data_IF_851188058127
#
_entry.id   IF_851188058127
#
_cell.length_a   1.000
_cell.length_b   1.000
_cell.length_c   1.000
_cell.angle_alpha   90.00
_cell.angle_beta   90.00
_cell.angle_gamma   90.00
#
_symmetry.space_group_name_H-M   'P 1'
#
loop_
_entity.id
_entity.type
_entity.pdbx_description
1 polymer ?
#
# COMPACT_ATOMS: atom_id res chain seq x y z
N UNK A 1 39.91 44.35 -42.75
CA UNK A 1 39.01 43.12 -43.08
C UNK A 1 37.42 43.68 -42.00
N UNK A 2 36.10 43.96 -42.62
CA UNK A 2 35.04 43.96 -42.47
C UNK A 2 34.74 43.12 -42.28
N UNK A 3 33.54 43.10 -40.84
CA UNK A 3 32.93 41.95 -40.10
C UNK A 3 32.16 41.94 -38.84
N UNK A 4 31.34 42.86 -38.84
CA UNK A 4 29.95 43.20 -38.07
C UNK A 4 29.30 42.35 -38.66
N UNK A 5 28.43 41.03 -38.39
CA UNK A 5 26.81 41.05 -38.38
C UNK A 5 26.09 40.88 -37.27
N UNK A 6 24.91 41.46 -37.56
CA UNK A 6 24.13 41.72 -36.34
C UNK A 6 23.18 39.83 -36.10
N UNK A 7 22.53 39.76 -34.79
CA UNK A 7 21.37 39.28 -34.85
C UNK A 7 20.27 38.45 -36.01
N UNK A 8 19.82 37.02 -35.41
CA UNK A 8 18.61 36.85 -35.43
C UNK A 8 17.86 36.28 -34.00
N UNK A 9 17.08 36.47 -33.77
CA UNK A 9 16.80 35.77 -32.79
C UNK A 9 15.25 35.42 -32.92
N UNK A 10 15.17 34.26 -33.30
CA UNK A 10 13.71 33.66 -33.20
C UNK A 10 13.02 32.98 -32.74
N UNK A 11 11.93 33.90 -31.97
CA UNK A 11 11.55 33.29 -31.03
C UNK A 11 9.69 32.84 -32.09
N UNK A 12 9.43 31.08 -32.16
CA UNK A 12 8.41 31.45 -32.69
C UNK A 12 6.88 30.80 -31.54
N UNK A 13 6.40 31.25 -31.37
CA UNK A 13 5.10 31.18 -30.37
C UNK A 13 4.04 30.24 -31.43
N UNK A 14 3.62 28.98 -31.03
CA UNK A 14 2.70 28.60 -31.45
C UNK A 14 1.37 28.14 -30.39
N UNK A 15 0.37 28.50 -30.74
CA UNK A 15 -1.13 28.73 -30.15
C UNK A 15 -1.57 27.63 -29.57
N UNK A 16 -1.99 27.13 -28.29
CA UNK A 16 -3.00 26.66 -28.17
C UNK A 16 -4.16 25.84 -29.33
N UNK A 17 -4.28 24.06 -28.63
CA UNK A 17 -5.57 23.44 -29.12
C UNK A 17 -5.87 22.65 -28.35
N UNK A 18 -6.84 23.59 -27.29
CA UNK A 18 -7.85 22.76 -26.47
C UNK A 18 -8.69 21.16 -26.65
N UNK A 19 -8.10 20.41 -26.32
CA UNK A 19 -9.12 19.02 -26.54
C UNK A 19 -9.50 18.86 -25.08
N UNK A 20 -10.71 19.50 -25.22
CA UNK A 20 -12.33 19.26 -24.34
C UNK A 20 -12.79 18.41 -24.69
N UNK A 21 -12.55 17.15 -24.27
CA UNK A 21 -13.64 15.97 -24.23
C UNK A 21 -13.88 15.36 -22.63
N UNK A 22 -14.76 15.53 -22.32
CA UNK A 22 -15.86 14.82 -21.12
C UNK A 22 -15.80 13.82 -20.35
N UNK A 23 -15.76 14.31 -19.10
CA UNK A 23 -16.37 13.75 -17.96
C UNK A 23 -16.91 12.37 -18.10
N UNK A 24 -15.64 10.95 -17.91
CA UNK A 24 -15.56 10.21 -17.26
C UNK A 24 -16.27 9.51 -16.35
N UNK A 25 -17.85 9.91 -15.84
CA UNK A 25 -19.10 9.74 -15.28
C UNK A 25 -20.33 8.43 -16.14
N UNK A 26 -21.03 7.98 -15.56
CA UNK A 26 -22.02 6.99 -15.71
C UNK A 26 -21.59 6.02 -16.67
N UNK A 27 -21.57 4.61 -16.31
CA UNK A 27 -21.22 3.49 -17.10
C UNK A 27 -21.19 2.15 -16.08
N UNK A 28 -21.73 2.08 -14.70
CA UNK A 28 -22.01 0.84 -14.15
C UNK A 28 -23.08 1.13 -12.94
N UNK A 29 -24.54 1.03 -13.24
CA UNK A 29 -25.92 1.12 -12.43
C UNK A 29 -26.89 1.08 -13.60
N UNK A 30 -27.05 0.24 -13.77
CA UNK A 30 -28.59 -0.37 -14.25
C UNK A 30 -28.64 -1.83 -15.17
N UNK A 31 -28.73 -2.85 -14.50
CA UNK A 31 -29.85 -3.81 -15.18
C UNK A 31 -30.28 -4.06 -13.70
N UNK A 32 -31.90 -3.60 -13.72
CA UNK A 32 -33.05 -4.11 -12.70
C UNK A 32 -33.51 -5.12 -13.47
N UNK A 33 -33.91 -6.10 -12.81
CA UNK A 33 -35.29 -6.86 -13.17
C UNK A 33 -36.43 -6.50 -13.90
N UNK A 34 -37.09 -7.57 -14.25
CA UNK A 34 -38.49 -7.89 -14.90
C UNK A 34 -38.44 -9.17 -15.83
N UNK A 35 -38.66 -10.31 -15.11
CA UNK A 35 -40.17 -10.73 -15.24
C UNK A 35 -41.10 -11.58 -16.67
N UNK A 36 -40.94 -12.67 -16.69
CA UNK A 36 -42.53 -13.18 -16.97
C UNK A 36 -42.47 -14.53 -16.61
N UNK A 37 -43.81 -15.61 -16.82
CA UNK A 37 -44.17 -16.10 -15.80
C UNK A 37 -43.85 -17.70 -16.43
N UNK A 38 -43.93 -18.92 -15.86
CA UNK A 38 -44.60 -20.21 -15.86
C UNK A 38 -45.28 -20.85 -15.25
N UNK A 39 -46.32 -21.22 -15.68
CA UNK A 39 -47.94 -22.11 -14.96
C UNK A 39 -47.43 -23.09 -14.99
N UNK A 40 -47.66 -24.10 -14.15
CA UNK A 40 -49.17 -25.16 -13.85
C UNK A 40 -48.76 -26.14 -12.65
N UNK A 41 -49.01 -27.05 -12.30
CA UNK A 41 -50.71 -27.04 -11.21
C UNK A 41 -50.88 -27.85 -10.11
N UNK A 42 -51.65 -27.33 -9.08
CA UNK A 42 -51.73 -27.60 -8.20
C UNK A 42 -52.46 -29.04 -7.92
N UNK A 43 -52.38 -29.95 -7.05
CA UNK A 43 -53.71 -30.93 -6.70
C UNK A 43 -53.87 -31.05 -5.00
N UNK A 44 -54.72 -31.58 -4.46
CA UNK A 44 -55.58 -31.17 -3.56
C UNK A 44 -54.87 -32.06 -1.86
N UNK A 45 -55.20 -31.42 -1.03
CA UNK A 45 -55.34 -31.98 0.20
C UNK A 45 -57.03 -32.56 0.70
N UNK A 46 -57.52 -33.28 1.29
CA UNK A 46 -56.87 -33.56 2.45
C UNK A 46 -56.97 -34.92 3.05
N UNK A 47 -56.46 -34.98 4.41
CA UNK A 47 -56.73 -35.65 5.58
C UNK A 47 -56.25 -35.45 6.87
N UNK A 48 -56.67 -35.26 8.11
CA UNK A 48 -56.41 -34.90 9.26
C UNK A 48 -55.87 -36.65 9.84
N UNK A 49 -54.63 -36.03 10.59
CA UNK A 49 -54.04 -37.24 11.27
C UNK A 49 -53.58 -36.56 12.58
N UNK A 50 -54.16 -37.27 13.98
CA UNK A 50 -54.61 -37.31 14.93
C UNK A 50 -53.42 -36.41 15.81
N UNK A 51 -53.25 -35.88 16.67
CA UNK A 51 -52.69 -34.98 17.83
C UNK A 51 -52.24 -36.29 18.88
N UNK A 52 -51.04 -36.51 18.69
CA UNK A 52 -50.27 -37.29 19.46
C UNK A 52 -49.71 -36.37 20.86
N UNK A 53 -49.23 -36.58 21.69
CA UNK A 53 -48.82 -35.41 22.94
C UNK A 53 -47.42 -35.65 22.90
N UNK A 54 -46.25 -35.22 22.54
CA UNK A 54 -45.16 -35.13 22.76
C UNK A 54 -44.65 -34.84 24.35
N UNK A 55 -43.81 -35.53 24.86
CA UNK A 55 -43.27 -34.99 26.32
C UNK A 55 -42.67 -33.86 26.65
N UNK A 56 -42.80 -33.29 27.17
CA UNK A 56 -42.30 -31.82 28.10
C UNK A 56 -40.84 -31.86 27.76
N UNK A 57 -40.34 -30.89 27.25
CA UNK A 57 -38.54 -30.93 27.29
C UNK A 57 -38.43 -30.26 28.83
N UNK A 58 -36.98 -30.83 29.62
CA UNK A 58 -36.46 -30.85 30.60
C UNK A 58 -35.77 -29.55 30.32
N UNK A 59 -35.78 -28.53 31.42
CA UNK A 59 -35.20 -27.24 31.34
C UNK A 59 -33.63 -27.47 31.45
N UNK A 60 -32.44 -27.74 30.62
CA UNK A 60 -31.17 -27.13 30.68
C UNK A 60 -30.66 -26.49 31.39
N UNK A 61 -29.50 -26.61 32.60
CA UNK A 61 -28.95 -25.42 33.36
C UNK A 61 -28.25 -24.32 32.13
N UNK A 62 -29.18 -22.77 32.76
CA UNK A 62 -28.12 -21.74 31.98
C UNK A 62 -27.33 -21.76 33.00
N UNK A 63 -26.23 -21.97 31.76
CA UNK A 63 -24.88 -21.40 31.91
C UNK A 63 -24.96 -19.81 32.12
N UNK A 64 -24.54 -19.13 32.85
CA UNK A 64 -24.55 -17.45 32.65
C UNK A 64 -23.32 -17.76 31.65
N UNK A 65 -23.62 -17.20 30.85
CA UNK A 65 -22.79 -16.36 29.51
C UNK A 65 -22.35 -14.72 30.61
N UNK A 66 -21.31 -15.17 30.96
CA UNK A 66 -20.62 -13.36 31.55
C UNK A 66 -20.40 -12.43 30.58
N UNK A 67 -20.70 -11.60 30.20
CA UNK A 67 -20.40 -10.78 28.98
C UNK A 67 -18.82 -9.84 29.30
N UNK A 68 -17.77 -10.79 28.40
CA UNK A 68 -16.36 -10.26 28.70
C UNK A 68 -16.40 -8.80 29.08
N UNK A 69 -15.40 -8.55 30.03
CA UNK A 69 -15.33 -7.62 30.62
C UNK A 69 -15.04 -6.13 29.86
N UNK A 70 -15.49 -5.01 30.01
CA UNK A 70 -15.18 -3.41 28.93
C UNK A 70 -13.94 -3.31 28.40
N UNK A 71 -13.49 -3.93 27.67
CA UNK A 71 -11.99 -3.43 27.35
C UNK A 71 -11.59 -1.69 27.81
N UNK A 72 -10.87 -1.50 28.52
CA UNK A 72 -11.02 -0.03 28.59
C UNK A 72 -10.28 0.65 27.36
N UNK A 73 -10.63 1.76 27.09
CA UNK A 73 -10.02 2.97 25.93
C UNK A 73 -8.88 3.10 25.94
N UNK A 74 -8.48 3.02 27.15
CA UNK A 74 -6.72 3.66 27.31
C UNK A 74 -6.24 2.44 26.90
N UNK A 75 -6.23 0.85 27.34
CA UNK A 75 -6.11 -0.45 26.65
C UNK A 75 -5.65 -0.64 25.27
N UNK A 76 -6.94 0.01 24.93
CA UNK A 76 -7.23 -0.40 22.96
C UNK A 76 -6.23 0.67 22.29
N UNK A 77 -6.15 2.24 23.01
CA UNK A 77 -5.27 3.31 22.66
C UNK A 77 -3.93 2.96 22.78
N UNK A 78 -3.23 2.17 23.85
CA UNK A 78 -1.90 1.68 23.88
C UNK A 78 -1.41 0.43 22.83
N UNK A 79 -2.53 -0.32 22.79
CA UNK A 79 -2.68 -1.66 22.37
C UNK A 79 -2.28 -1.13 20.70
N UNK A 80 -2.91 0.08 20.14
CA UNK A 80 -2.50 0.47 18.94
C UNK A 80 -1.65 1.28 18.86
N UNK A 81 -1.32 2.03 19.63
CA UNK A 81 0.00 2.40 19.38
C UNK A 81 1.03 1.70 19.59
N UNK A 82 1.24 0.66 20.35
CA UNK A 82 2.59 -0.12 19.96
C UNK A 82 2.06 -1.32 18.77
N UNK A 83 1.35 -1.45 17.95
CA UNK A 83 1.29 -2.34 16.62
C UNK A 83 1.94 -0.74 15.39
N UNK A 84 1.27 0.78 16.01
CA UNK A 84 1.99 1.34 14.85
C UNK A 84 3.36 1.79 15.08
N UNK A 85 3.70 1.81 16.46
CA UNK A 85 5.30 1.18 16.75
C UNK A 85 5.95 0.39 15.91
N UNK A 86 5.52 -0.95 15.84
CA UNK A 86 6.22 -2.36 15.27
C UNK A 86 6.19 -1.75 13.41
N UNK A 87 5.32 -0.77 13.43
CA UNK A 87 4.93 -0.86 12.23
C UNK A 87 6.74 0.25 11.34
N UNK A 88 6.42 0.98 12.41
CA UNK A 88 7.41 2.07 11.95
C UNK A 88 8.92 1.11 11.77
N UNK A 89 9.05 0.38 12.81
CA UNK A 89 10.24 -0.30 13.26
C UNK A 89 10.70 -1.22 11.96
N UNK A 90 9.83 -1.80 11.49
CA UNK A 90 10.10 -2.93 10.74
C UNK A 90 10.01 -1.98 9.13
N UNK A 91 9.46 -0.85 9.03
CA UNK A 91 9.76 0.22 7.76
C UNK A 91 11.22 0.48 8.29
N UNK A 92 11.94 0.86 9.34
CA UNK A 92 13.24 1.24 9.13
C UNK A 92 14.24 0.18 8.94
N UNK A 93 14.20 -1.28 9.37
CA UNK A 93 14.88 -2.40 9.34
C UNK A 93 14.59 -2.34 8.01
N UNK A 94 13.67 -2.36 7.40
CA UNK A 94 13.63 -2.17 5.71
C UNK A 94 14.38 -0.98 4.61
N UNK A 95 14.29 0.34 5.44
CA UNK A 95 15.07 1.03 4.78
C UNK A 95 16.56 0.62 5.22
N UNK A 96 17.14 0.42 6.33
CA UNK A 96 18.48 -0.34 6.59
C UNK A 96 19.32 -1.39 5.67
N UNK A 97 17.93 -2.30 5.26
CA UNK A 97 18.66 -3.32 4.34
C UNK A 97 18.65 -2.05 2.87
N UNK A 98 18.04 -1.52 2.41
CA UNK A 98 18.37 -0.83 1.41
C UNK A 98 19.86 0.17 1.32
N UNK A 99 19.83 0.49 2.19
CA UNK A 99 20.90 1.54 2.51
C UNK A 99 22.15 1.19 2.73
N UNK A 100 21.92 -0.66 2.94
CA UNK A 100 22.91 -1.53 3.26
C UNK A 100 23.50 -2.18 1.79
N UNK A 101 22.80 -2.23 0.72
CA UNK A 101 22.55 -2.88 -0.05
C UNK A 101 22.25 -4.04 -0.31
N UNK A 102 21.47 -4.69 1.25
CA UNK A 102 21.55 -6.20 1.56
C UNK A 102 20.18 -6.80 0.91
N UNK A 103 20.50 -6.71 -0.36
CA UNK A 103 18.84 -7.95 -1.03
C UNK A 103 18.33 -8.93 -0.12
N UNK A 104 19.36 -10.03 0.40
CA UNK A 104 18.71 -10.92 1.62
C UNK A 104 17.76 -10.68 2.10
N UNK A 105 18.30 -9.78 3.40
CA UNK A 105 17.38 -8.59 4.12
C UNK A 105 16.11 -8.46 3.66
N UNK A 106 15.95 -7.47 2.74
CA UNK A 106 15.19 -6.85 1.66
C UNK A 106 14.00 -7.74 1.21
N UNK A 107 14.48 -8.62 0.91
CA UNK A 107 13.79 -10.03 0.27
C UNK A 107 13.21 -10.99 1.18
N UNK A 108 13.34 -10.74 2.82
CA UNK A 108 12.94 -11.39 3.77
C UNK A 108 11.81 -10.63 4.56
N UNK A 109 11.48 -9.45 3.54
CA UNK A 109 10.33 -8.21 4.53
C UNK A 109 9.81 -7.92 3.50
N UNK A 110 10.34 -8.26 2.31
CA UNK A 110 9.08 -7.99 1.13
C UNK A 110 8.41 -9.59 1.05
N UNK A 111 7.30 -9.20 0.30
CA UNK A 111 6.41 -10.26 -0.59
C UNK A 111 6.94 -10.30 -1.51
N UNK A 112 7.16 -11.94 -2.20
CA UNK A 112 7.20 -12.26 -2.92
C UNK A 112 6.90 -11.45 -4.70
N UNK A 113 5.58 -11.25 -4.44
CA UNK A 113 4.90 -10.59 -5.03
C UNK A 113 4.63 -8.99 -4.83
N UNK A 114 5.34 -8.36 -4.77
CA UNK A 114 5.56 -6.83 -3.91
C UNK A 114 4.94 -5.99 -5.21
N UNK A 115 4.31 -5.14 -5.08
CA UNK A 115 4.15 -4.12 -6.39
C UNK A 115 4.66 -3.17 -6.23
N UNK A 116 5.19 -1.98 -6.80
CA UNK A 116 5.76 -0.84 -6.56
C UNK A 116 5.36 0.13 -7.59
N UNK A 117 5.21 1.61 -7.49
CA UNK A 117 5.37 2.86 -8.07
C UNK A 117 6.63 3.29 -7.63
N UNK A 118 7.27 3.69 -8.48
CA UNK A 118 8.90 4.71 -8.10
C UNK A 118 9.22 5.25 -9.48
N UNK A 119 9.79 6.18 -9.14
CA UNK A 119 10.50 6.96 -10.36
C UNK A 119 11.38 6.55 -11.56
N UNK A 120 12.23 5.22 -10.93
CA UNK A 120 12.76 4.53 -11.35
C UNK A 120 11.78 3.22 -12.66
N UNK A 121 10.61 3.06 -11.95
CA UNK A 121 9.37 2.47 -12.94
C UNK A 121 8.43 3.39 -14.30
N UNK A 122 9.03 4.57 -14.43
CA UNK A 122 8.81 5.27 -15.60
C UNK A 122 7.52 5.52 -15.63
N UNK A 123 6.59 5.54 -14.51
CA UNK A 123 5.28 5.38 -14.10
C UNK A 123 4.24 3.96 -14.73
N UNK A 124 4.57 2.82 -14.55
CA UNK A 124 4.38 1.90 -14.74
C UNK A 124 4.45 1.09 -13.18
N UNK A 125 3.71 0.37 -13.40
CA UNK A 125 3.19 -1.15 -12.35
C UNK A 125 4.37 -1.80 -12.38
N UNK A 126 5.15 -1.38 -11.07
CA UNK A 126 6.33 -3.15 -11.10
C UNK A 126 5.85 -4.04 -10.33
N UNK A 127 6.00 -5.82 -10.72
CA UNK A 127 5.62 -6.51 -9.42
C UNK A 127 6.57 -7.62 -9.48
N UNK A 128 6.89 -7.51 -8.27
CA UNK A 128 8.26 -9.02 -7.56
C UNK A 128 9.71 -8.16 -7.52
N UNK A 129 10.39 -9.25 -7.17
CA UNK A 129 11.28 -8.67 -6.70
C UNK A 129 12.80 -8.85 -7.88
N UNK A 130 12.47 -8.76 -8.89
CA UNK A 130 13.62 -9.06 -9.90
C UNK A 130 13.81 -7.17 -10.59
N UNK A 131 12.95 -6.43 -10.34
CA UNK A 131 13.50 -4.98 -10.99
C UNK A 131 14.02 -4.47 -9.51
N UNK A 132 13.66 -4.71 -8.50
CA UNK A 132 14.51 -4.49 -7.05
C UNK A 132 16.18 -4.84 -7.21
N UNK A 133 16.23 -6.06 -7.37
CA UNK A 133 17.16 -6.92 -7.49
C UNK A 133 18.25 -6.52 -7.88
N UNK A 134 17.94 -5.85 -9.25
CA UNK A 134 19.23 -5.00 -10.34
C UNK A 134 19.61 -4.00 -9.30
N UNK A 135 18.87 -3.04 -9.49
CA UNK A 135 19.38 -1.99 -8.06
C UNK A 135 20.43 -1.93 -7.11
N UNK A 136 19.95 -3.36 -6.29
CA UNK A 136 20.90 -3.90 -5.28
C UNK A 136 22.01 -4.49 -6.22
N UNK A 137 22.21 -5.23 -7.09
CA UNK A 137 23.66 -6.05 -7.45
C UNK A 137 24.09 -4.80 -8.08
N UNK A 138 24.16 -3.72 -8.77
CA UNK A 138 24.44 -2.45 -9.51
C UNK A 138 24.42 -1.11 -9.26
N UNK A 139 24.10 -1.11 -7.92
CA UNK A 139 24.21 0.35 -7.60
C UNK A 139 24.61 0.37 -5.68
N UNK A 140 23.33 -0.25 -5.19
CA UNK A 140 23.47 0.06 -3.74
C UNK A 140 24.46 -0.80 -3.05
N UNK A 141 25.25 -2.44 -3.52
CA UNK A 141 25.65 -2.96 -2.87
C UNK A 141 27.26 -2.59 -3.26
N UNK A 142 27.46 -1.83 -4.04
CA UNK A 142 28.64 -1.30 -4.51
C UNK A 142 29.24 0.49 -3.88
N UNK A 143 28.05 0.78 -3.06
CA UNK A 143 28.16 1.97 -2.57
C UNK A 143 28.95 2.03 -1.33
N UNK A 144 29.90 2.30 -1.51
CA UNK A 144 30.73 2.77 0.28
C UNK A 144 30.92 3.69 0.64
N UNK A 145 29.97 4.86 0.00
CA UNK A 145 29.81 6.38 1.25
C UNK A 145 28.65 6.15 1.90
N UNK A 146 28.79 6.51 3.17
CA UNK A 146 27.83 7.31 4.29
C UNK A 146 26.53 7.58 3.51
N UNK A 147 25.44 6.95 3.79
CA UNK A 147 24.16 7.21 3.46
C UNK A 147 23.60 7.40 4.95
N UNK A 148 23.00 8.68 5.31
CA UNK A 148 21.76 8.97 6.35
C UNK A 148 20.25 8.70 5.90
N UNK A 149 19.79 8.50 6.54
CA UNK A 149 18.32 8.70 6.12
C UNK A 149 17.43 8.70 7.15
N UNK A 150 16.35 9.59 7.23
CA UNK A 150 15.38 9.89 8.54
C UNK A 150 14.51 9.73 7.68
N UNK A 151 13.14 9.31 9.09
CA UNK A 151 12.20 9.28 8.37
C UNK A 151 11.22 10.37 9.13
N UNK A 152 10.39 10.73 8.25
CA UNK A 152 9.84 12.61 8.65
C UNK A 152 8.48 12.31 8.84
N UNK A 153 7.61 12.33 10.12
CA UNK A 153 6.49 12.38 10.24
C UNK A 153 5.43 11.37 10.01
N UNK A 154 5.97 10.40 10.53
CA UNK A 154 5.54 8.83 9.92
C UNK A 154 4.00 8.70 10.14
N UNK A 155 3.31 8.28 9.70
CA UNK A 155 1.58 8.69 9.48
C UNK A 155 1.08 6.98 9.50
N UNK A 156 0.97 6.59 10.68
CA UNK A 156 0.00 4.71 10.40
C UNK A 156 -1.19 4.55 10.15
N UNK A 157 -2.03 4.33 9.70
CA UNK A 157 -3.52 3.77 9.32
C UNK A 157 -3.22 1.97 9.96
N UNK A 158 -4.06 1.88 11.07
CA UNK A 158 -4.20 0.12 11.12
C UNK A 158 -5.36 -0.18 10.70
N UNK A 159 -5.37 -0.92 9.58
CA UNK A 159 -6.27 -1.59 8.87
C UNK A 159 -6.41 -2.87 9.38
N UNK A 160 -7.62 -3.10 10.45
CA UNK A 160 -7.82 -4.69 11.34
C UNK A 160 -6.90 -4.88 11.77
N UNK A 161 -6.79 -6.02 11.76
CA UNK A 161 -5.33 -7.40 12.67
C UNK A 161 -4.52 -7.32 12.05
N UNK A 162 -4.42 -7.63 10.64
CA UNK A 162 -3.60 -8.22 9.75
C UNK A 162 -2.91 -7.09 8.93
N UNK A 163 -3.57 -5.48 8.53
CA UNK A 163 -3.02 -5.09 7.78
C UNK A 163 -2.65 -3.43 8.18
N UNK A 164 -1.20 -2.91 7.83
CA UNK A 164 -1.51 -1.67 8.11
C UNK A 164 -0.77 -0.64 6.40
N UNK A 165 -0.95 0.28 6.67
CA UNK A 165 -0.66 1.25 5.90
C UNK A 165 -0.14 2.58 6.40
N UNK A 166 1.57 2.90 6.06
CA UNK A 166 2.28 3.86 6.33
C UNK A 166 2.60 5.07 5.67
N UNK A 167 2.63 5.80 5.67
CA UNK A 167 3.00 7.28 4.61
C UNK A 167 4.36 8.00 5.18
N UNK A 168 5.32 8.29 5.05
CA UNK A 168 6.27 9.58 5.67
C UNK A 168 7.19 10.39 4.34
N UNK A 169 7.47 11.48 5.44
CA UNK A 169 8.81 11.72 4.11
C UNK A 169 10.06 10.89 4.46
N UNK A 170 10.91 10.38 3.55
CA UNK A 170 12.48 10.52 3.80
C UNK A 170 12.97 11.09 2.99
N UNK A 171 14.10 11.42 3.93
CA UNK A 171 15.39 12.42 4.45
C UNK A 171 16.16 11.88 3.69
N UNK A 172 16.80 11.62 2.79
CA UNK A 172 18.16 10.94 2.32
C UNK A 172 19.54 12.09 2.47
N UNK A 173 20.52 12.02 3.03
CA UNK A 173 21.65 12.41 3.08
C UNK A 173 22.85 11.69 2.95
N UNK A 174 23.59 12.37 1.41
CA UNK A 174 24.41 11.39 1.10
C UNK A 174 25.58 12.40 0.40
N UNK A 175 27.09 11.88 -0.16
CA UNK A 175 28.06 12.49 -0.15
C UNK A 175 28.06 11.96 -1.56
N UNK A 176 28.20 13.34 -2.86
CA UNK A 176 27.98 12.80 -4.13
C UNK A 176 29.46 12.78 -4.53
N UNK A 177 29.48 12.26 -6.12
CA UNK A 177 30.90 11.52 -7.06
C UNK A 177 32.23 12.96 -6.02
N UNK A 178 31.47 14.03 -6.28
CA UNK A 178 32.64 15.23 -6.27
C UNK A 178 32.88 15.40 -4.90
N UNK A 179 32.16 14.47 -3.64
CA UNK A 179 32.54 15.01 -1.91
C UNK A 179 31.88 15.60 -1.20
N UNK A 180 30.97 16.42 -1.95
CA UNK A 180 30.13 17.22 -1.34
C UNK A 180 28.55 16.61 -0.38
N UNK A 181 28.08 16.82 0.55
CA UNK A 181 26.84 16.56 1.18
C UNK A 181 26.17 17.28 0.44
N UNK A 182 25.11 16.43 0.35
CA UNK A 182 24.12 16.56 -0.24
C UNK A 182 22.59 15.85 -0.23
N UNK A 183 21.45 16.51 -0.21
CA UNK A 183 20.32 16.18 0.38
C UNK A 183 19.18 15.81 -0.90
N UNK A 184 18.46 14.92 -0.28
CA UNK A 184 17.34 14.42 -1.36
C UNK A 184 16.10 14.12 -0.55
N UNK A 185 14.60 14.43 -1.00
CA UNK A 185 13.50 14.20 0.01
C UNK A 185 12.91 13.12 -1.18
N UNK A 186 12.08 11.93 -0.91
CA UNK A 186 10.92 11.51 -1.52
C UNK A 186 9.28 11.11 -0.30
N UNK A 187 8.77 10.93 -0.80
CA UNK A 187 7.24 11.31 -0.48
C UNK A 187 7.02 9.38 -0.45
N UNK A 188 6.95 8.40 0.42
CA UNK A 188 6.78 7.06 0.52
C UNK A 188 5.60 6.65 1.00
N UNK A 189 4.57 5.72 0.18
CA UNK A 189 4.30 5.10 1.12
C UNK A 189 3.99 3.69 1.21
N UNK A 190 3.75 3.10 2.02
CA UNK A 190 3.72 1.31 2.46
C UNK A 190 2.52 0.59 2.53
N UNK A 191 1.96 -0.28 2.25
CA UNK A 191 1.09 -1.55 2.51
C UNK A 191 1.87 -2.79 3.00
N UNK A 192 1.53 -3.20 4.42
CA UNK A 192 1.86 -3.92 5.16
C UNK A 192 1.27 -4.80 5.49
N UNK A 193 0.95 -6.01 5.53
CA UNK A 193 0.36 -7.23 5.51
C UNK A 193 0.83 -8.64 6.54
N UNK A 194 0.08 -8.66 7.34
CA UNK A 194 0.86 -9.97 8.53
C UNK A 194 0.70 -11.22 7.80
N UNK A 195 1.39 -11.96 7.92
CA UNK A 195 1.14 -13.24 7.64
C UNK A 195 1.88 -14.52 8.50
N UNK A 196 1.84 -15.26 9.15
CA UNK A 196 1.90 -16.26 9.96
C UNK A 196 3.05 -15.28 11.16
N UNK A 197 2.04 -14.50 12.17
CA UNK A 197 2.67 -13.45 12.66
C UNK A 197 4.16 -12.26 12.09
N UNK A 198 4.53 -12.41 10.99
CA UNK A 198 5.53 -11.57 10.27
C UNK A 198 4.93 -10.58 9.18
N UNK A 199 4.90 -9.24 9.42
CA UNK A 199 4.97 -8.63 8.49
C UNK A 199 5.48 -8.46 7.32
N UNK A 200 4.74 -8.24 6.00
CA UNK A 200 5.41 -7.81 4.92
C UNK A 200 5.05 -7.14 4.13
N UNK A 201 5.95 -6.42 3.64
CA UNK A 201 5.69 -5.39 2.32
C UNK A 201 5.34 -5.79 1.05
N UNK A 202 3.76 -5.39 1.10
CA UNK A 202 3.12 -5.97 -0.23
C UNK A 202 2.95 -4.77 -1.15
N UNK A 203 3.16 -4.30 -1.34
CA UNK A 203 2.85 -2.43 -1.77
C UNK A 203 3.91 -1.64 -1.14
N UNK A 204 4.29 -1.00 -2.22
CA UNK A 204 5.37 0.22 -1.97
C UNK A 204 4.69 1.42 -3.05
N UNK A 205 4.72 2.84 -2.94
CA UNK A 205 4.88 4.05 -3.59
C UNK A 205 5.73 4.95 -3.32
N UNK A 206 6.42 5.48 -3.87
CA UNK A 206 7.54 6.58 -4.42
C UNK A 206 7.20 7.44 -4.86
N UNK A 207 7.07 8.62 -4.68
CA UNK A 207 7.57 10.15 -5.44
C UNK A 207 8.42 11.28 -5.38
N UNK A 208 8.70 11.78 -6.02
CA UNK A 208 10.07 13.06 -5.87
C UNK A 208 11.22 12.38 -6.14
N UNK A 209 12.05 12.45 -5.31
CA UNK A 209 13.23 12.26 -5.75
C UNK A 209 13.81 10.48 -5.90
N UNK A 210 14.19 10.24 -6.66
CA UNK A 210 14.70 8.72 -6.82
C UNK A 210 14.85 7.99 -5.44
N UNK A 211 14.75 6.85 -5.24
CA UNK A 211 15.26 6.41 -4.00
C UNK A 211 16.64 5.51 -4.01
N UNK A 212 17.03 5.82 -4.67
CA UNK A 212 18.78 5.81 -4.93
C UNK A 212 19.10 6.67 -5.40
N UNK A 213 20.07 7.30 -4.66
CA UNK A 213 20.96 8.74 -5.13
C UNK A 213 22.01 8.37 -6.33
N UNK A 214 21.26 8.89 -7.43
CA UNK A 214 22.33 8.77 -8.64
C UNK A 214 23.40 9.58 -7.96
N UNK A 215 24.28 8.82 -8.00
CA UNK A 215 25.93 9.26 -7.23
C UNK A 215 26.28 9.91 -8.44
#
# INVERSE_FOLDING_TARGET
MDGTKESTDSSTTVEDEDVKVSRLSDLVSNVRRSSAPSTAPTPPAPAEAEVVPAPRPTPHPSHPTTPPPPMSLSSLSLTSQTRKQDIIKITEQLIQAVNNGDFEAYAKICDPGLTSFEPEALGNLVEGMDFHRFYFENLLSKNSKPIHTTILNPHVHLIGEDAACIAYIRLTQFVDGLGHPRSSQSEETRVWHRRDSKWQNVHFHCSGAPAAPLQ
#
